data_IF_661599137687
#
_entry.id   IF_661599137687
#
_cell.length_a   1.000
_cell.length_b   1.000
_cell.length_c   1.000
_cell.angle_alpha   90.00
_cell.angle_beta   90.00
_cell.angle_gamma   90.00
#
_symmetry.space_group_name_H-M   'P 1'
#
loop_
_entity.id
_entity.type
_entity.pdbx_description
1 polymer ?
#
# COMPACT_ATOMS: atom_id res chain seq x y z
N UNK A 1 -45.99 22.09 -19.02
CA UNK A 1 -45.01 21.80 -18.38
C UNK A 1 -45.06 20.38 -17.90
N UNK A 2 -44.09 19.36 -17.83
CA UNK A 2 -44.60 18.29 -16.76
C UNK A 2 -43.10 18.19 -16.16
N UNK A 3 -42.94 17.62 -14.50
CA UNK A 3 -41.75 17.85 -13.99
C UNK A 3 -41.61 16.41 -13.19
N UNK A 4 -40.40 15.73 -13.70
CA UNK A 4 -40.36 14.49 -12.60
C UNK A 4 -39.12 15.09 -12.21
N UNK A 5 -38.81 13.84 -10.82
CA UNK A 5 -37.31 13.77 -10.28
C UNK A 5 -35.54 13.99 -11.00
N UNK A 6 -35.94 13.68 -12.31
CA UNK A 6 -34.86 13.29 -13.39
C UNK A 6 -34.97 14.53 -14.61
N UNK A 7 -36.29 14.47 -14.72
CA UNK A 7 -36.52 15.03 -16.09
C UNK A 7 -37.71 16.06 -16.26
N UNK A 8 -37.45 17.24 -16.87
CA UNK A 8 -38.28 17.91 -17.55
C UNK A 8 -38.83 17.82 -18.64
N UNK A 9 -40.42 18.36 -18.92
CA UNK A 9 -40.78 18.46 -20.44
C UNK A 9 -41.57 19.90 -20.57
N UNK A 10 -41.44 20.21 -21.76
CA UNK A 10 -42.54 21.01 -22.16
C UNK A 10 -42.94 20.78 -23.67
N UNK A 11 -44.45 21.27 -24.15
CA UNK A 11 -45.05 20.60 -25.12
C UNK A 11 -45.42 22.54 -25.46
N UNK A 12 -45.54 22.50 -26.69
CA UNK A 12 -45.74 23.60 -27.42
C UNK A 12 -46.75 23.83 -28.65
N UNK A 13 -47.66 24.03 -28.93
CA UNK A 13 -48.29 23.91 -30.12
C UNK A 13 -49.27 25.05 -30.66
N UNK A 14 -49.25 25.13 -31.71
CA UNK A 14 -50.48 25.87 -32.00
C UNK A 14 -51.66 25.23 -32.61
N UNK A 15 -52.79 25.42 -32.38
CA UNK A 15 -54.00 24.82 -32.83
C UNK A 15 -54.54 26.03 -33.97
N UNK A 16 -55.04 25.48 -35.59
CA UNK A 16 -55.61 26.20 -36.40
C UNK A 16 -57.26 25.69 -36.24
N UNK A 17 -58.22 26.91 -37.02
CA UNK A 17 -59.56 26.47 -37.33
C UNK A 17 -60.27 25.41 -37.30
N UNK A 18 -59.72 24.37 -37.87
CA UNK A 18 -60.19 23.09 -37.65
C UNK A 18 -59.87 21.65 -36.93
N UNK A 19 -59.33 22.46 -35.77
CA UNK A 19 -58.67 21.82 -33.92
C UNK A 19 -56.99 20.79 -34.56
N UNK A 20 -56.48 21.46 -36.13
CA UNK A 20 -55.30 20.90 -35.73
C UNK A 20 -54.52 21.59 -34.70
N UNK A 21 -53.07 20.21 -34.83
CA UNK A 21 -52.06 20.84 -33.40
C UNK A 21 -50.88 20.66 -34.51
N UNK A 22 -50.04 21.65 -34.40
CA UNK A 22 -48.52 21.66 -34.85
C UNK A 22 -47.45 22.23 -33.60
N UNK A 23 -46.62 22.05 -33.28
CA UNK A 23 -45.51 21.93 -32.40
C UNK A 23 -44.57 21.22 -32.17
N UNK A 24 -43.56 21.86 -31.10
CA UNK A 24 -42.69 20.75 -30.61
C UNK A 24 -42.48 20.38 -29.11
N UNK A 25 -42.06 18.98 -28.90
CA UNK A 25 -42.13 18.84 -27.79
C UNK A 25 -40.48 18.93 -27.29
N UNK A 26 -40.44 19.53 -25.98
CA UNK A 26 -39.24 19.41 -25.50
C UNK A 26 -38.91 18.62 -24.32
N UNK A 27 -37.73 17.68 -24.07
CA UNK A 27 -37.71 17.17 -22.86
C UNK A 27 -36.05 17.27 -22.44
N UNK A 28 -35.76 17.75 -21.08
CA UNK A 28 -34.41 17.70 -20.83
C UNK A 28 -34.17 16.77 -19.13
N UNK A 29 -33.42 16.17 -19.56
CA UNK A 29 -33.13 14.81 -18.31
C UNK A 29 -31.44 15.10 -17.68
N UNK A 30 -31.19 14.84 -16.20
CA UNK A 30 -30.01 14.69 -15.97
C UNK A 30 -29.18 13.36 -16.40
N UNK A 31 -28.38 14.25 -17.48
CA UNK A 31 -27.37 13.18 -18.32
C UNK A 31 -26.73 11.92 -17.10
N UNK A 32 -26.57 10.94 -17.60
CA UNK A 32 -26.07 9.80 -17.02
C UNK A 32 -24.53 9.92 -17.02
N UNK A 33 -23.87 10.65 -17.88
CA UNK A 33 -22.22 10.95 -18.23
C UNK A 33 -22.35 11.52 -16.98
N UNK A 34 -20.52 10.91 -16.57
CA UNK A 34 -20.23 12.03 -15.34
C UNK A 34 -18.77 12.75 -15.83
N UNK A 35 -18.92 13.08 -17.40
CA UNK A 35 -17.70 13.86 -17.64
C UNK A 35 -18.26 14.61 -18.50
N UNK A 36 -19.72 14.47 -19.08
CA UNK A 36 -20.53 15.75 -19.91
C UNK A 36 -21.27 16.62 -18.91
N UNK A 37 -21.79 17.67 -19.49
CA UNK A 37 -22.88 18.63 -19.33
C UNK A 37 -23.97 17.63 -18.49
N UNK A 38 -24.62 18.77 -17.31
CA UNK A 38 -25.28 17.59 -16.49
C UNK A 38 -26.70 17.66 -16.72
N UNK A 39 -27.07 18.01 -17.84
CA UNK A 39 -28.05 17.53 -18.57
C UNK A 39 -27.99 17.28 -20.01
N UNK A 40 -28.95 16.38 -20.13
CA UNK A 40 -29.10 15.74 -21.55
C UNK A 40 -30.53 16.66 -22.26
N UNK A 41 -30.58 17.13 -24.08
CA UNK A 41 -31.88 17.41 -24.22
C UNK A 41 -32.34 16.60 -25.36
N UNK A 42 -33.98 16.30 -25.46
CA UNK A 42 -34.14 15.87 -26.81
C UNK A 42 -35.78 16.86 -27.31
N UNK A 43 -35.49 17.14 -28.50
CA UNK A 43 -36.52 17.34 -29.55
C UNK A 43 -37.06 16.79 -30.51
N UNK A 44 -38.69 16.93 -30.51
CA UNK A 44 -39.43 16.16 -31.44
C UNK A 44 -40.29 17.33 -31.78
N UNK A 45 -40.67 17.28 -33.02
CA UNK A 45 -42.09 17.49 -33.80
C UNK A 45 -43.10 16.91 -33.32
N UNK A 46 -44.50 17.84 -33.19
CA UNK A 46 -45.58 17.49 -32.60
C UNK A 46 -46.83 17.69 -33.69
N UNK A 47 -47.50 16.62 -33.57
CA UNK A 47 -48.88 16.58 -34.75
C UNK A 47 -49.90 16.15 -34.19
N UNK A 48 -51.28 16.97 -34.10
CA UNK A 48 -52.71 16.34 -33.55
C UNK A 48 -53.46 17.09 -33.53
N UNK A 49 -54.48 16.57 -32.87
CA UNK A 49 -56.07 16.85 -33.02
C UNK A 49 -56.26 17.05 -31.65
N UNK A 50 -56.87 18.45 -31.47
CA UNK A 50 -58.20 18.11 -30.30
C UNK A 50 -59.70 18.18 -30.94
N UNK A 51 -60.73 17.18 -30.30
CA UNK A 51 -61.84 16.77 -30.48
C UNK A 51 -62.87 16.65 -29.43
N UNK A 52 -63.70 17.94 -28.72
CA UNK A 52 -64.91 17.90 -27.60
C UNK A 52 -63.82 17.18 -25.69
N UNK A 53 -62.40 17.99 -26.05
CA UNK A 53 -61.73 17.67 -24.88
C UNK A 53 -60.76 16.43 -24.81
N UNK A 54 -60.71 15.79 -25.71
CA UNK A 54 -59.87 14.60 -26.38
C UNK A 54 -58.68 14.99 -26.95
N UNK A 55 -57.20 14.41 -27.07
CA UNK A 55 -56.67 14.86 -27.51
C UNK A 55 -55.65 13.69 -28.23
N UNK A 56 -55.71 13.44 -29.76
CA UNK A 56 -54.26 12.89 -30.20
C UNK A 56 -53.02 13.35 -30.62
N UNK A 57 -52.04 13.42 -30.41
CA UNK A 57 -50.42 14.00 -30.49
C UNK A 57 -50.17 12.48 -31.06
N UNK A 58 -49.13 12.75 -32.39
CA UNK A 58 -48.38 12.03 -32.65
C UNK A 58 -47.19 12.53 -32.79
N UNK A 59 -46.21 12.26 -31.67
CA UNK A 59 -44.90 12.52 -31.77
C UNK A 59 -43.61 12.22 -32.69
N UNK A 60 -42.98 12.98 -33.37
CA UNK A 60 -41.95 11.95 -34.46
C UNK A 60 -40.94 11.61 -33.46
N UNK A 61 -40.82 10.18 -34.13
CA UNK A 61 -40.23 9.08 -33.36
C UNK A 61 -40.87 8.41 -31.96
N UNK A 62 -41.98 8.94 -32.25
CA UNK A 62 -42.71 7.63 -30.84
C UNK A 62 -44.03 7.71 -31.47
N UNK A 63 -44.96 7.08 -30.83
CA UNK A 63 -46.00 6.28 -30.90
C UNK A 63 -47.30 7.54 -30.89
N UNK A 64 -48.58 7.22 -31.29
CA UNK A 64 -49.51 8.33 -31.06
C UNK A 64 -49.83 7.94 -29.70
N UNK A 65 -49.53 9.35 -28.99
CA UNK A 65 -49.96 9.45 -27.67
C UNK A 65 -51.71 9.85 -27.24
N UNK A 66 -52.47 9.37 -26.78
CA UNK A 66 -53.99 10.05 -26.09
C UNK A 66 -53.79 10.47 -25.22
N UNK A 67 -54.44 11.54 -25.02
CA UNK A 67 -54.71 12.37 -23.79
C UNK A 67 -55.81 13.30 -23.85
N UNK A 68 -56.17 13.83 -22.07
CA UNK A 68 -57.63 14.97 -22.26
C UNK A 68 -56.54 16.28 -22.33
N UNK A 69 -57.27 17.73 -22.75
CA UNK A 69 -57.03 18.44 -22.18
C UNK A 69 -58.26 19.48 -21.44
N UNK A 70 -57.92 19.68 -20.17
CA UNK A 70 -59.49 20.12 -19.72
C UNK A 70 -58.34 21.92 -18.73
N UNK A 71 -58.70 22.82 -18.96
CA UNK A 71 -58.17 23.85 -18.40
C UNK A 71 -56.93 24.25 -19.04
N UNK A 72 -56.32 24.44 -18.04
CA UNK A 72 -54.70 24.82 -18.05
C UNK A 72 -54.14 23.24 -17.63
N UNK A 73 -54.72 22.20 -18.03
CA UNK A 73 -53.73 20.91 -16.99
C UNK A 73 -54.32 20.11 -18.87
N UNK A 74 -53.06 19.52 -19.18
CA UNK A 74 -53.28 18.74 -19.96
C UNK A 74 -52.57 16.77 -19.38
N UNK A 75 -52.94 15.84 -19.57
CA UNK A 75 -53.14 14.59 -19.45
C UNK A 75 -52.86 14.17 -20.60
N UNK A 76 -51.43 13.39 -20.79
CA UNK A 76 -50.98 12.59 -21.48
C UNK A 76 -50.79 11.49 -20.66
N UNK A 77 -51.16 9.78 -21.87
CA UNK A 77 -51.24 8.48 -21.70
C UNK A 77 -49.76 8.30 -22.70
N UNK A 78 -48.88 7.81 -22.21
CA UNK A 78 -48.05 7.44 -23.02
C UNK A 78 -47.67 5.91 -22.73
N UNK A 79 -47.30 5.34 -24.27
CA UNK A 79 -47.19 3.71 -23.90
C UNK A 79 -45.58 3.89 -23.80
N UNK A 80 -45.48 2.79 -23.16
CA UNK A 80 -44.12 2.58 -22.66
C UNK A 80 -43.69 0.96 -23.57
N UNK A 81 -42.44 1.30 -23.60
CA UNK A 81 -41.73 -0.25 -24.52
C UNK A 81 -41.80 -1.47 -23.97
N UNK A 82 -42.11 -1.67 -22.37
CA UNK A 82 -42.95 -2.87 -21.96
C UNK A 82 -44.46 -2.98 -22.03
N UNK A 83 -44.83 -2.15 -22.90
CA UNK A 83 -46.22 -2.58 -23.00
C UNK A 83 -47.13 -2.05 -21.98
N UNK A 84 -46.62 -1.47 -20.75
CA UNK A 84 -47.68 -0.45 -20.28
C UNK A 84 -47.89 1.10 -20.70
N UNK A 85 -48.49 1.65 -19.62
CA UNK A 85 -48.97 2.83 -20.45
C UNK A 85 -48.44 3.77 -19.12
N UNK A 86 -47.76 4.85 -19.43
CA UNK A 86 -47.52 6.04 -18.40
C UNK A 86 -48.20 7.53 -18.21
N UNK A 87 -49.20 7.44 -17.32
CA UNK A 87 -49.93 8.60 -17.72
C UNK A 87 -49.02 9.94 -16.75
N UNK A 88 -48.42 11.05 -17.98
CA UNK A 88 -47.87 12.42 -17.31
C UNK A 88 -48.85 13.40 -17.67
N UNK A 89 -48.91 14.24 -16.17
CA UNK A 89 -49.43 15.31 -16.35
C UNK A 89 -49.12 16.69 -16.43
N UNK A 90 -49.03 17.44 -17.35
CA UNK A 90 -48.80 18.99 -18.01
C UNK A 90 -49.53 19.80 -17.14
N UNK A 91 -48.77 20.73 -16.56
CA UNK A 91 -49.68 22.54 -16.07
C UNK A 91 -49.42 23.06 -17.39
N UNK A 92 -49.95 24.41 -17.81
CA UNK A 92 -49.39 25.64 -18.25
C UNK A 92 -48.50 26.16 -17.70
N UNK A 93 -47.69 26.75 -18.50
CA UNK A 93 -46.47 27.52 -17.79
C UNK A 93 -45.94 28.53 -19.01
N UNK A 94 -44.88 28.52 -18.63
CA UNK A 94 -44.02 30.03 -19.68
C UNK A 94 -42.68 29.00 -20.23
N UNK A 95 -41.94 30.01 -21.13
CA UNK A 95 -41.04 29.57 -21.66
C UNK A 95 -39.85 30.03 -20.51
N UNK A 96 -39.69 30.94 -19.95
CA UNK A 96 -39.11 31.55 -18.85
C UNK A 96 -38.85 30.33 -18.03
N UNK A 97 -40.26 30.20 -17.01
CA UNK A 97 -40.70 29.60 -16.04
C UNK A 97 -39.54 27.63 -16.31
N UNK A 98 -39.80 27.08 -18.01
CA UNK A 98 -39.40 26.29 -18.19
C UNK A 98 -37.82 26.70 -18.23
N UNK A 99 -37.35 27.13 -19.13
CA UNK A 99 -35.93 27.66 -18.91
C UNK A 99 -35.30 27.62 -17.27
N UNK A 100 -35.98 28.48 -16.27
CA UNK A 100 -35.49 28.37 -14.81
C UNK A 100 -35.61 27.13 -13.97
N UNK A 101 -36.75 26.12 -14.72
CA UNK A 101 -36.37 24.66 -14.19
C UNK A 101 -35.52 23.66 -14.61
N UNK A 102 -35.29 24.63 -15.83
CA UNK A 102 -33.84 23.53 -16.68
C UNK A 102 -32.54 24.10 -16.27
N UNK A 103 -32.24 25.35 -15.92
CA UNK A 103 -31.37 25.23 -14.72
C UNK A 103 -31.07 25.27 -13.55
N UNK A 104 -32.19 24.57 -12.70
CA UNK A 104 -32.38 24.60 -11.46
C UNK A 104 -31.93 23.02 -11.61
N UNK A 105 -32.79 22.17 -12.34
CA UNK A 105 -32.15 20.54 -12.73
C UNK A 105 -30.54 20.60 -12.99
N UNK A 106 -30.25 21.41 -13.79
CA UNK A 106 -28.59 21.42 -14.15
C UNK A 106 -27.65 21.69 -13.08
N UNK A 107 -28.03 22.84 -12.09
CA UNK A 107 -27.78 23.01 -10.76
C UNK A 107 -27.39 21.91 -9.75
N UNK A 108 -28.50 21.48 -9.60
CA UNK A 108 -28.79 20.05 -8.71
C UNK A 108 -27.68 18.97 -8.89
N UNK A 109 -28.04 18.94 -10.26
CA UNK A 109 -27.27 17.46 -10.65
C UNK A 109 -26.08 17.68 -11.11
N UNK A 110 -25.36 18.73 -11.27
CA UNK A 110 -23.93 19.21 -11.14
C UNK A 110 -23.19 19.64 -9.53
N UNK A 111 -24.59 19.53 -8.44
CA UNK A 111 -23.98 19.37 -7.27
C UNK A 111 -24.03 18.15 -6.59
N UNK A 112 -25.00 17.29 -7.30
CA UNK A 112 -24.83 15.68 -6.73
C UNK A 112 -23.82 15.59 -7.24
N UNK A 113 -22.85 15.58 -8.64
CA UNK A 113 -22.00 14.87 -8.71
C UNK A 113 -20.78 15.05 -8.43
N UNK A 114 -20.84 16.63 -7.93
CA UNK A 114 -19.50 17.25 -7.27
C UNK A 114 -19.27 16.59 -5.52
N UNK A 115 -20.72 16.06 -5.20
CA UNK A 115 -20.72 15.49 -4.08
C UNK A 115 -20.09 14.18 -3.92
N UNK A 116 -20.55 13.32 -5.12
CA UNK A 116 -20.14 12.42 -5.50
C UNK A 116 -18.56 12.12 -5.99
N UNK A 117 -17.97 12.93 -6.99
CA UNK A 117 -16.57 13.25 -6.56
C UNK A 117 -15.65 13.03 -5.27
N UNK A 118 -16.29 13.79 -4.52
CA UNK A 118 -15.82 14.19 -3.33
C UNK A 118 -16.11 13.10 -2.35
N UNK A 119 -17.40 12.40 -2.56
CA UNK A 119 -17.19 11.11 -1.13
C UNK A 119 -16.38 10.23 -2.20
N UNK A 120 -15.99 9.94 -3.40
CA UNK A 120 -15.50 8.83 -3.92
C UNK A 120 -13.77 9.04 -3.52
N UNK A 121 -13.48 10.52 -3.26
CA UNK A 121 -12.13 11.02 -3.23
C UNK A 121 -11.87 10.98 -1.59
N UNK A 122 -12.57 11.11 -1.03
CA UNK A 122 -12.65 10.84 0.30
C UNK A 122 -12.37 9.59 0.96
N UNK A 123 -13.62 8.24 0.20
CA UNK A 123 -13.05 6.79 0.22
C UNK A 123 -11.77 6.62 -0.31
N UNK A 124 -11.18 6.51 -1.36
CA UNK A 124 -9.94 6.40 -1.75
C UNK A 124 -8.94 6.78 -0.97
N UNK A 125 -9.01 8.10 -0.40
CA UNK A 125 -7.78 8.77 1.08
C UNK A 125 -8.09 7.45 1.86
N UNK A 126 -8.82 7.60 2.28
CA UNK A 126 -9.26 6.27 3.52
C UNK A 126 -9.06 4.84 3.16
N UNK A 127 -8.87 4.46 2.34
CA UNK A 127 -8.60 3.02 1.69
C UNK A 127 -7.08 3.16 1.62
N UNK A 128 -6.52 3.92 0.74
CA UNK A 128 -4.76 4.67 1.03
C UNK A 128 -4.45 4.04 2.19
N UNK A 129 -4.85 4.81 3.19
CA UNK A 129 -4.73 5.24 4.74
C UNK A 129 -4.52 3.74 5.27
N UNK A 130 -5.64 2.85 5.02
CA UNK A 130 -5.89 1.68 5.67
C UNK A 130 -4.46 1.06 5.16
N UNK A 131 -4.75 0.77 4.04
CA UNK A 131 -3.27 -0.01 3.26
C UNK A 131 -1.52 0.58 3.99
N UNK A 132 -1.66 1.86 4.32
CA UNK A 132 -0.36 2.33 4.74
C UNK A 132 -0.32 1.49 6.45
N UNK A 133 -1.68 1.83 7.28
CA UNK A 133 -1.49 0.97 8.77
C UNK A 133 -1.17 -0.40 8.64
N UNK A 134 -1.92 -1.13 7.80
CA UNK A 134 -1.74 -2.19 7.46
C UNK A 134 0.04 -2.79 7.40
N UNK A 135 0.37 -2.40 6.37
CA UNK A 135 1.97 -2.30 6.21
C UNK A 135 2.54 -2.09 7.13
N UNK A 136 2.46 -1.55 8.19
CA UNK A 136 2.90 -0.79 9.04
C UNK A 136 2.62 -1.75 9.59
N UNK A 137 2.00 -2.09 10.33
CA UNK A 137 1.25 -2.87 11.20
C UNK A 137 2.01 -4.67 11.11
N UNK A 138 2.18 -5.11 9.87
CA UNK A 138 2.85 -5.94 9.37
C UNK A 138 4.46 -5.82 8.94
N UNK A 139 5.21 -4.53 8.81
CA UNK A 139 6.41 -4.45 9.12
C UNK A 139 7.23 -4.29 10.41
N UNK A 140 5.73 -4.01 11.75
CA UNK A 140 5.97 -4.32 13.06
C UNK A 140 6.10 -5.41 13.67
N UNK A 141 5.47 -6.15 12.90
CA UNK A 141 5.20 -7.99 13.19
C UNK A 141 6.36 -8.51 12.51
N UNK A 142 7.11 -8.48 11.97
CA UNK A 142 8.21 -8.99 11.11
C UNK A 142 9.70 -8.31 12.43
N UNK A 143 9.34 -7.55 12.85
CA UNK A 143 10.70 -7.18 13.86
C UNK A 143 11.25 -8.31 14.94
N UNK A 144 9.94 -8.75 15.80
CA UNK A 144 10.68 -9.99 16.12
C UNK A 144 11.16 -10.94 15.45
N UNK A 145 11.03 -11.51 14.52
CA UNK A 145 11.76 -12.88 13.40
C UNK A 145 13.45 -11.81 13.55
N UNK A 146 13.12 -10.42 13.11
CA UNK A 146 14.68 -10.42 12.60
C UNK A 146 15.38 -9.71 13.86
N UNK A 147 14.99 -9.75 15.28
CA UNK A 147 15.49 -9.45 16.02
C UNK A 147 16.14 -10.96 16.92
N UNK A 148 15.13 -11.92 16.32
CA UNK A 148 16.25 -13.44 16.28
C UNK A 148 17.03 -14.17 15.64
N UNK A 149 17.51 -13.41 14.47
CA UNK A 149 17.91 -13.52 13.52
C UNK A 149 19.26 -13.01 14.14
N UNK A 150 19.39 -11.65 14.54
CA UNK A 150 20.64 -11.03 15.39
C UNK A 150 21.22 -11.64 16.53
N UNK A 151 19.83 -12.09 17.41
CA UNK A 151 20.53 -13.07 18.51
C UNK A 151 21.17 -14.15 18.04
N UNK A 152 20.95 -14.89 17.12
CA UNK A 152 20.99 -16.18 16.87
C UNK A 152 22.88 -15.89 16.27
N UNK A 153 22.96 -14.84 15.46
CA UNK A 153 23.91 -14.39 14.41
C UNK A 153 24.96 -14.15 15.73
N UNK A 154 24.93 -13.76 16.75
CA UNK A 154 25.27 -13.23 18.20
C UNK A 154 25.70 -14.23 18.80
N UNK A 155 25.16 -15.47 19.24
CA UNK A 155 25.14 -16.61 19.62
C UNK A 155 26.43 -17.30 18.90
N UNK A 156 26.43 -17.44 17.45
CA UNK A 156 26.88 -18.07 16.79
C UNK A 156 28.70 -17.41 16.67
N UNK A 157 28.82 -16.00 16.83
CA UNK A 157 29.86 -15.12 17.03
C UNK A 157 30.77 -15.88 18.74
N UNK A 158 29.64 -15.38 19.03
CA UNK A 158 30.17 -16.25 20.79
C UNK A 158 31.30 -17.56 20.54
N UNK A 159 30.11 -18.69 19.95
CA UNK A 159 30.52 -19.72 19.92
C UNK A 159 32.07 -19.91 19.12
N UNK A 160 32.05 -18.88 18.15
CA UNK A 160 33.46 -18.66 17.20
C UNK A 160 34.70 -18.47 18.01
N UNK A 161 34.25 -17.43 18.97
CA UNK A 161 35.52 -16.78 19.87
C UNK A 161 35.44 -17.82 20.48
N UNK A 162 34.62 -18.77 21.28
CA UNK A 162 35.21 -19.87 22.12
C UNK A 162 35.95 -21.11 21.10
N UNK A 163 35.68 -21.40 20.35
CA UNK A 163 36.79 -22.19 19.13
C UNK A 163 38.03 -21.67 18.97
N UNK A 164 38.38 -20.34 18.69
CA UNK A 164 39.40 -19.25 18.72
C UNK A 164 40.36 -19.66 19.89
N UNK A 165 40.11 -19.35 21.34
CA UNK A 165 40.37 -19.40 22.52
C UNK A 165 40.34 -21.07 22.56
N UNK A 166 40.05 -21.94 22.37
CA UNK A 166 40.52 -23.55 22.63
C UNK A 166 41.47 -24.15 22.14
N UNK A 167 41.81 -23.52 20.55
CA UNK A 167 42.84 -23.37 19.28
C UNK A 167 43.83 -22.96 19.98
N UNK A 168 43.95 -21.72 20.31
CA UNK A 168 45.06 -21.04 21.17
C UNK A 168 45.98 -21.52 22.11
N UNK A 169 45.06 -22.43 23.27
CA UNK A 169 44.81 -23.12 24.47
C UNK A 169 45.52 -24.71 23.56
N UNK A 170 45.06 -24.68 23.05
CA UNK A 170 45.95 -26.29 22.02
C UNK A 170 47.14 -25.88 21.66
N UNK A 171 47.49 -24.15 20.87
CA UNK A 171 48.80 -24.65 20.25
C UNK A 171 50.06 -24.26 21.61
N UNK A 172 49.32 -23.16 22.97
CA UNK A 172 50.07 -23.46 23.78
C UNK A 172 50.34 -24.47 24.30
N UNK A 173 50.03 -25.54 23.97
CA UNK A 173 50.04 -26.85 25.36
C UNK A 173 50.98 -27.39 24.05
N UNK A 174 50.90 -27.43 22.83
CA UNK A 174 52.41 -28.12 21.71
C UNK A 174 53.31 -27.26 21.77
N UNK A 175 53.30 -25.92 22.17
CA UNK A 175 54.91 -25.49 22.07
C UNK A 175 55.23 -25.66 23.87
N UNK A 176 54.15 -25.76 25.08
CA UNK A 176 55.37 -26.36 26.05
C UNK A 176 55.63 -27.65 25.65
N UNK A 177 55.03 -28.75 25.23
CA UNK A 177 55.68 -30.22 24.31
C UNK A 177 56.85 -29.81 23.84
N UNK A 178 57.05 -29.06 22.74
CA UNK A 178 58.36 -28.74 21.78
C UNK A 178 59.51 -28.22 22.90
N UNK A 179 58.56 -27.37 24.11
CA UNK A 179 59.98 -27.01 24.93
C UNK A 179 60.62 -27.82 25.87
N UNK A 180 59.78 -29.18 26.24
CA UNK A 180 60.29 -30.61 27.07
C UNK A 180 60.98 -31.99 26.29
N UNK A 181 60.89 -31.56 25.08
CA UNK A 181 60.96 -32.33 24.27
C UNK A 181 62.62 -32.50 23.91
N UNK A 182 63.14 -33.88 23.87
CA UNK A 182 64.23 -34.66 23.61
C UNK A 182 64.65 -34.16 22.31
N UNK A 183 65.93 -34.08 21.98
CA UNK A 183 66.80 -33.58 20.64
C UNK A 183 66.33 -34.99 19.50
N UNK A 184 65.96 -35.79 19.94
CA UNK A 184 65.59 -36.47 18.66
C UNK A 184 63.62 -36.59 18.23
N UNK A 185 63.09 -36.03 19.17
CA UNK A 185 61.77 -35.71 19.26
C UNK A 185 61.41 -34.37 19.00
N UNK A 186 62.02 -33.53 18.84
CA UNK A 186 61.95 -32.22 18.21
C UNK A 186 61.14 -31.60 17.45
N UNK A 187 61.86 -32.52 16.17
CA UNK A 187 60.83 -31.94 14.82
C UNK A 187 59.37 -32.41 14.63
N UNK A 188 59.59 -34.00 15.47
CA UNK A 188 57.96 -34.52 15.32
C UNK A 188 56.73 -33.55 16.08
N UNK A 189 57.35 -32.59 17.38
CA UNK A 189 56.70 -31.52 18.35
C UNK A 189 56.45 -30.36 17.46
N UNK A 190 57.66 -29.72 17.02
CA UNK A 190 57.17 -28.67 15.74
C UNK A 190 55.99 -28.45 14.57
N UNK A 191 55.96 -30.14 14.66
CA UNK A 191 54.63 -30.50 13.49
C UNK A 191 53.73 -30.12 14.04
N UNK A 192 53.35 -31.20 15.46
CA UNK A 192 51.84 -31.00 15.99
C UNK A 192 51.74 -29.17 16.30
N UNK A 193 53.01 -28.70 16.50
CA UNK A 193 52.39 -27.15 16.81
C UNK A 193 52.01 -26.54 15.87
N UNK A 194 52.68 -26.86 14.57
CA UNK A 194 52.31 -26.09 13.33
C UNK A 194 51.00 -26.68 12.83
N UNK A 195 50.79 -27.83 13.18
CA UNK A 195 49.34 -28.05 12.99
C UNK A 195 48.46 -27.78 13.81
N UNK A 196 48.33 -27.35 15.49
CA UNK A 196 47.55 -26.43 16.30
C UNK A 196 47.55 -25.12 15.69
N UNK A 197 48.55 -24.47 15.22
CA UNK A 197 48.45 -23.08 14.74
C UNK A 197 47.61 -23.17 13.36
N UNK A 198 47.61 -23.75 12.43
CA UNK A 198 46.57 -24.07 11.57
C UNK A 198 45.21 -24.30 11.77
N UNK A 199 44.82 -25.32 13.12
CA UNK A 199 43.34 -25.02 13.29
C UNK A 199 42.87 -23.71 13.87
N UNK A 200 44.00 -23.11 14.61
CA UNK A 200 43.94 -22.00 15.16
C UNK A 200 43.11 -20.16 13.94
N UNK A 201 43.80 -20.65 13.15
CA UNK A 201 44.01 -20.08 11.63
C UNK A 201 42.35 -20.50 10.86
N UNK A 202 42.18 -22.03 11.01
CA UNK A 202 40.57 -22.09 10.57
C UNK A 202 39.69 -21.35 11.48
N UNK A 203 40.03 -21.66 13.25
CA UNK A 203 39.19 -21.24 13.97
C UNK A 203 38.77 -19.64 13.91
N UNK A 204 39.89 -18.71 13.60
CA UNK A 204 39.96 -17.56 13.27
C UNK A 204 38.60 -16.73 11.89
N UNK A 205 39.18 -18.20 10.35
CA UNK A 205 38.33 -17.55 9.81
C UNK A 205 36.69 -18.17 10.01
N UNK A 206 36.54 -19.39 11.16
CA UNK A 206 35.07 -19.36 10.97
C UNK A 206 34.79 -17.86 11.81
N UNK A 207 35.16 -17.19 12.84
CA UNK A 207 35.13 -16.16 13.38
C UNK A 207 35.10 -14.89 12.72
N UNK A 208 35.67 -14.93 11.73
CA UNK A 208 35.21 -13.50 10.74
C UNK A 208 33.94 -14.06 9.90
N UNK A 209 33.58 -15.08 9.50
CA UNK A 209 32.21 -15.28 8.78
C UNK A 209 30.92 -15.73 10.06
N UNK A 210 31.32 -15.52 10.98
CA UNK A 210 30.39 -15.32 12.24
C UNK A 210 30.24 -14.04 12.65
N UNK A 211 31.33 -13.01 12.42
CA UNK A 211 31.41 -11.83 12.67
C UNK A 211 30.82 -11.33 11.53
N UNK A 212 30.70 -11.10 9.66
CA UNK A 212 30.07 -11.47 8.92
C UNK A 212 28.25 -11.10 9.04
N UNK A 213 28.27 -12.69 8.90
CA UNK A 213 26.78 -13.07 9.43
C UNK A 213 25.89 -12.13 10.34
N UNK A 214 26.84 -11.86 11.47
CA UNK A 214 26.31 -10.94 12.45
C UNK A 214 25.94 -9.54 11.93
N UNK A 215 26.84 -9.12 11.16
CA UNK A 215 26.92 -7.81 10.64
C UNK A 215 26.03 -7.80 9.35
N UNK A 216 25.58 -8.42 8.75
CA UNK A 216 24.20 -8.78 7.55
C UNK A 216 22.88 -8.81 8.53
N UNK A 217 22.60 -9.33 9.60
CA UNK A 217 21.50 -9.41 10.41
C UNK A 217 21.02 -8.53 10.99
N UNK A 218 22.71 -7.32 11.45
CA UNK A 218 21.87 -5.93 11.96
C UNK A 218 21.74 -5.18 11.25
N UNK A 219 22.62 -4.99 9.81
CA UNK A 219 21.71 -4.13 8.77
C UNK A 219 19.95 -4.81 8.29
N UNK A 220 20.22 -5.42 8.44
CA UNK A 220 18.37 -5.91 7.69
C UNK A 220 17.99 -5.40 9.03
N UNK A 221 17.71 -5.83 10.29
CA UNK A 221 16.89 -5.17 11.21
C UNK A 221 17.15 -4.20 11.48
N UNK A 222 17.96 -3.03 11.12
CA UNK A 222 18.47 -1.77 11.30
C UNK A 222 17.39 -0.68 10.10
N UNK A 223 17.56 -1.72 8.96
CA UNK A 223 16.72 -1.07 7.77
C UNK A 223 15.16 -1.25 7.81
N UNK A 224 14.91 -2.10 8.68
CA UNK A 224 13.11 -2.49 9.03
C UNK A 224 13.20 -1.19 10.01
N UNK A 225 13.86 -0.85 11.09
CA UNK A 225 13.62 -0.31 12.19
C UNK A 225 13.30 0.94 11.24
N UNK A 226 14.24 1.31 10.20
CA UNK A 226 14.48 2.77 9.40
C UNK A 226 13.14 3.24 8.98
N UNK A 227 12.67 2.04 8.01
CA UNK A 227 11.28 1.46 7.62
C UNK A 227 10.32 2.06 7.96
N UNK A 228 10.29 1.49 9.58
CA UNK A 228 8.55 1.67 10.14
C UNK A 228 8.95 2.85 10.72
N UNK A 229 9.79 3.54 11.24
CA UNK A 229 9.75 5.58 11.60
C UNK A 229 9.85 5.92 10.53
N UNK A 230 10.01 5.85 8.93
CA UNK A 230 9.37 6.87 8.02
C UNK A 230 7.50 6.09 7.91
N UNK A 231 7.25 4.92 8.18
CA UNK A 231 5.77 4.81 7.83
C UNK A 231 5.31 5.03 9.00
N UNK A 232 5.93 5.16 10.11
CA UNK A 232 5.05 6.54 11.21
C UNK A 232 5.00 7.43 11.08
N UNK A 233 5.78 8.00 10.53
CA UNK A 233 5.72 9.38 10.01
C UNK A 233 4.67 9.36 9.00
N UNK A 234 4.39 9.25 8.41
CA UNK A 234 4.01 9.09 6.87
C UNK A 234 1.98 8.81 7.57
N UNK A 235 1.89 7.70 8.22
CA UNK A 235 0.53 6.90 9.17
C UNK A 235 0.46 8.66 9.58
N UNK A 236 0.81 8.85 10.84
CA UNK A 236 0.48 10.10 11.82
C UNK A 236 0.57 11.18 10.69
N UNK A 237 1.03 11.68 9.77
CA UNK A 237 0.79 13.12 9.09
C UNK A 237 -0.67 12.93 8.47
N UNK A 238 -1.21 11.86 8.41
CA UNK A 238 -2.12 11.43 7.26
C UNK A 238 -3.58 11.25 8.57
N UNK A 239 -3.43 10.87 10.13
CA UNK A 239 -4.28 11.41 10.80
C UNK A 239 -4.60 9.59 11.19
N UNK A 240 -3.44 8.65 11.12
CA UNK A 240 -3.86 7.35 10.88
C UNK A 240 -3.76 6.54 11.72
N UNK A 241 -3.69 5.66 12.90
CA UNK A 241 -3.28 5.04 13.85
C UNK A 241 -2.31 4.47 13.55
N UNK A 242 -1.24 4.31 14.68
CA UNK A 242 0.05 3.40 14.65
C UNK A 242 -0.26 2.60 15.56
N UNK A 243 0.71 1.18 15.55
CA UNK A 243 0.64 0.23 16.42
C UNK A 243 1.53 0.15 17.27
N UNK A 244 1.44 -0.47 18.33
CA UNK A 244 2.32 -0.89 19.81
C UNK A 244 4.32 -0.69 19.05
N UNK A 245 4.73 -0.23 19.28
CA UNK A 245 6.39 -0.08 19.10
C UNK A 245 6.87 -0.87 20.00
N UNK A 246 6.49 -1.06 21.45
CA UNK A 246 7.31 -1.69 22.18
C UNK A 246 8.51 -2.73 21.29
N UNK A 247 7.85 -3.71 20.42
CA UNK A 247 9.25 -4.42 19.39
C UNK A 247 10.53 -3.73 18.75
N UNK A 248 10.08 -3.54 18.47
CA UNK A 248 10.93 -1.88 17.81
C UNK A 248 11.77 -1.52 18.62
N UNK A 249 11.44 -0.84 19.79
CA UNK A 249 11.81 -0.49 20.79
C UNK A 249 13.22 -1.26 21.91
N UNK A 250 12.67 -2.37 21.61
CA UNK A 250 13.19 -3.89 22.40
C UNK A 250 14.61 -4.15 20.93
N UNK A 251 13.97 -4.10 20.03
CA UNK A 251 15.03 -4.38 18.70
C UNK A 251 15.83 -3.22 18.41
N UNK A 252 15.91 -1.93 18.95
CA UNK A 252 17.03 -1.24 18.73
C UNK A 252 17.87 -1.38 20.43
N UNK A 253 17.27 -2.17 21.27
CA UNK A 253 18.39 -2.56 22.19
C UNK A 253 19.43 -3.58 22.12
N UNK A 254 18.53 -4.60 21.19
CA UNK A 254 19.54 -5.50 21.00
C UNK A 254 20.57 -4.99 19.59
N UNK A 255 20.25 -4.47 19.16
CA UNK A 255 21.45 -3.71 17.83
C UNK A 255 22.46 -3.27 18.90
N UNK A 256 22.01 -2.91 19.85
CA UNK A 256 23.14 -1.68 20.46
C UNK A 256 24.03 -3.07 20.99
N UNK A 257 23.04 -4.03 22.03
CA UNK A 257 24.07 -5.42 23.08
C UNK A 257 24.76 -6.09 21.64
N UNK A 258 24.56 -6.30 20.30
CA UNK A 258 25.21 -6.88 19.28
C UNK A 258 26.57 -6.47 19.01
N UNK A 259 26.10 -5.20 19.07
CA UNK A 259 27.25 -4.21 18.90
C UNK A 259 28.50 -4.21 19.27
N UNK A 260 28.06 -4.51 20.57
CA UNK A 260 29.09 -4.21 21.75
C UNK A 260 29.66 -5.66 21.64
N UNK A 261 28.90 -6.88 21.48
CA UNK A 261 29.35 -7.79 21.44
C UNK A 261 30.56 -8.56 20.58
N UNK A 262 29.77 -7.50 19.39
CA UNK A 262 31.07 -7.60 18.13
C UNK A 262 32.17 -6.94 18.27
N UNK A 263 32.33 -5.70 18.73
CA UNK A 263 33.38 -5.26 18.98
C UNK A 263 34.17 -5.65 20.17
N UNK A 264 33.78 -6.23 21.00
CA UNK A 264 34.56 -6.92 22.32
C UNK A 264 35.20 -8.16 21.69
N UNK A 265 34.52 -9.23 21.12
CA UNK A 265 35.05 -10.25 20.43
C UNK A 265 36.08 -9.98 19.51
N UNK A 266 35.88 -8.79 18.03
CA UNK A 266 36.98 -8.97 17.56
C UNK A 266 38.58 -8.62 17.95
N UNK A 267 38.00 -7.32 19.19
CA UNK A 267 39.04 -7.04 19.58
C UNK A 267 39.86 -7.75 21.05
N UNK A 268 39.13 -9.12 20.93
CA UNK A 268 39.64 -10.66 21.28
C UNK A 268 40.37 -11.20 20.99
N UNK A 269 39.87 -11.40 19.36
CA UNK A 269 40.13 -12.10 18.65
C UNK A 269 41.81 -11.57 17.78
N UNK A 270 41.78 -10.52 17.87
CA UNK A 270 42.82 -9.67 17.51
C UNK A 270 44.05 -10.26 18.75
N UNK A 271 43.96 -9.55 19.97
CA UNK A 271 44.69 -10.00 21.00
C UNK A 271 45.15 -11.55 21.06
N UNK A 272 44.30 -12.44 20.64
CA UNK A 272 44.22 -13.67 20.52
C UNK A 272 45.73 -14.25 19.38
N UNK A 273 45.05 -13.72 17.91
CA UNK A 273 45.87 -14.00 17.27
C UNK A 273 47.49 -13.54 16.72
N UNK A 274 47.77 -11.96 17.58
CA UNK A 274 49.02 -11.82 17.83
C UNK A 274 49.49 -12.52 18.50
N UNK A 275 49.14 -13.08 20.01
CA UNK A 275 49.79 -14.47 20.97
C UNK A 275 49.97 -15.67 20.35
N UNK A 276 49.64 -15.90 19.47
CA UNK A 276 49.53 -17.32 18.43
C UNK A 276 50.86 -16.77 17.65
N UNK A 277 50.64 -15.86 16.36
CA UNK A 277 52.61 -15.46 15.82
C UNK A 277 53.01 -15.32 17.08
N UNK A 278 53.38 -14.86 18.34
CA UNK A 278 54.69 -14.81 19.12
C UNK A 278 54.96 -16.25 19.17
N UNK A 279 53.54 -17.35 19.79
CA UNK A 279 54.00 -18.86 20.10
C UNK A 279 54.62 -19.66 18.88
N UNK A 280 53.73 -19.37 17.71
CA UNK A 280 54.73 -19.85 16.36
C UNK A 280 56.04 -19.87 16.22
N UNK A 281 56.08 -18.40 16.52
CA UNK A 281 57.61 -17.35 16.31
C UNK A 281 58.66 -18.39 16.97
N UNK A 282 58.32 -18.25 17.89
CA UNK A 282 59.15 -18.88 20.01
C UNK A 282 59.09 -20.56 19.37
N UNK A 283 58.04 -21.33 18.51
CA UNK A 283 58.59 -22.71 18.23
C UNK A 283 59.43 -23.15 17.17
N UNK A 284 59.73 -22.03 16.40
CA UNK A 284 60.13 -21.82 15.17
C UNK A 284 61.68 -21.58 15.50
N UNK A 285 62.11 -20.55 16.34
CA UNK A 285 63.35 -20.32 17.21
C UNK A 285 63.65 -21.64 17.68
N UNK A 286 62.98 -22.23 18.53
CA UNK A 286 63.41 -23.62 19.48
C UNK A 286 64.10 -24.57 18.21
N UNK A 287 63.47 -24.83 17.28
CA UNK A 287 63.81 -25.58 16.08
C UNK A 287 65.25 -25.64 15.65
N UNK A 288 65.04 -24.21 15.43
CA UNK A 288 66.45 -23.69 14.79
C UNK A 288 67.73 -23.77 15.59
N UNK A 289 67.29 -24.02 16.98
CA UNK A 289 68.84 -24.10 18.37
C UNK A 289 68.46 -25.42 19.01
N UNK A 290 67.35 -26.26 18.69
CA UNK A 290 67.44 -27.74 19.08
C UNK A 290 68.34 -28.29 18.11
N UNK A 291 69.74 -28.99 18.23
CA UNK A 291 70.50 -29.83 17.68
C UNK A 291 71.03 -29.49 16.32
#
# INVERSE_FOLDING_TARGET
MATASDQLSIVQWTEDGDGVLTGTYQAVSASSKSDGPATESSNASIRGRVSKGALNLTVDGLTTITGTLSGDTLILSVPQTNGGVRTVTYSRSTIEAYNRAVEALATRVSAERAQQAKAAADASAAAALAGEEQALAESVGNVPALTTAVQTAAGGLTAALGKVQSALKAQRAALAAVKSAACIDVFTRISDEGTAYGDLMTAEGDFETATADLASAEQDLQTEITSIQASVQSVQAQGGTVPNLSSVTDAAGVLRQSGATKTKATATVQSLTTSAEQIDTAANDLASRAC
#
